data_IF_087091215496
#
_entry.id   IF_087091215496
#
_cell.length_a   1.000
_cell.length_b   1.000
_cell.length_c   1.000
_cell.angle_alpha   90.00
_cell.angle_beta   90.00
_cell.angle_gamma   90.00
#
_symmetry.space_group_name_H-M   'P 1'
#
loop_
_entity.id
_entity.type
_entity.pdbx_description
1 polymer ?
#
# COMPACT_ATOMS: atom_id res chain seq x y z
N UNK A 1 15.85 -51.79 -8.30
CA UNK A 1 15.44 -50.79 -7.15
C UNK A 1 15.71 -49.01 -7.82
N UNK A 2 16.51 -48.69 -7.95
CA UNK A 2 17.66 -47.35 -8.41
C UNK A 2 16.21 -46.76 -9.73
N UNK A 3 15.56 -47.35 -10.49
CA UNK A 3 14.52 -47.04 -10.99
C UNK A 3 13.09 -47.24 -10.63
N UNK A 4 13.10 -47.57 -9.59
CA UNK A 4 11.92 -47.38 -8.67
C UNK A 4 11.89 -46.57 -7.68
N UNK A 5 12.76 -46.28 -7.42
CA UNK A 5 13.50 -44.81 -6.51
C UNK A 5 13.14 -43.53 -7.02
N UNK A 6 13.76 -43.88 -8.63
CA UNK A 6 13.92 -42.48 -9.46
C UNK A 6 12.41 -42.08 -9.95
N UNK A 7 11.45 -43.20 -10.25
CA UNK A 7 9.97 -43.13 -10.38
C UNK A 7 9.31 -42.24 -9.19
N UNK A 8 9.64 -42.60 -8.38
CA UNK A 8 8.89 -42.41 -7.48
C UNK A 8 9.47 -40.92 -6.93
N UNK A 9 10.36 -40.61 -7.00
CA UNK A 9 10.92 -38.91 -6.98
C UNK A 9 10.46 -38.17 -8.45
N UNK A 10 10.17 -39.12 -9.25
CA UNK A 10 9.52 -37.98 -10.18
C UNK A 10 8.12 -38.34 -9.79
N UNK A 11 7.29 -38.54 -9.53
CA UNK A 11 6.21 -38.69 -8.83
C UNK A 11 5.75 -37.50 -7.74
N UNK A 12 7.31 -37.55 -6.64
CA UNK A 12 7.05 -36.89 -5.45
C UNK A 12 7.16 -34.83 -6.30
N UNK A 13 8.33 -35.08 -6.76
CA UNK A 13 8.51 -33.63 -7.65
C UNK A 13 7.43 -33.24 -8.98
N UNK A 14 6.12 -33.75 -9.19
CA UNK A 14 5.19 -33.46 -10.27
C UNK A 14 4.09 -32.77 -9.04
N UNK A 15 3.80 -34.26 -7.90
CA UNK A 15 2.46 -33.69 -7.09
C UNK A 15 3.07 -32.26 -6.29
N UNK A 16 4.47 -31.95 -6.01
CA UNK A 16 4.54 -30.90 -5.41
C UNK A 16 4.75 -29.48 -6.52
N UNK A 17 5.16 -30.11 -7.75
CA UNK A 17 4.93 -28.71 -8.75
C UNK A 17 3.23 -28.23 -9.20
N UNK A 18 2.50 -29.05 -8.82
CA UNK A 18 1.25 -29.61 -9.50
C UNK A 18 0.41 -28.24 -7.99
N UNK A 19 0.78 -29.03 -6.62
CA UNK A 19 0.35 -28.09 -5.27
C UNK A 19 0.73 -26.91 -5.87
N UNK A 20 2.28 -26.37 -6.03
CA UNK A 20 2.18 -24.89 -5.79
C UNK A 20 1.80 -24.57 -7.27
N UNK A 21 1.89 -24.86 -8.32
CA UNK A 21 1.00 -24.24 -9.38
C UNK A 21 -0.50 -23.98 -9.21
N UNK A 22 -0.82 -24.89 -8.33
CA UNK A 22 -2.63 -25.03 -7.96
C UNK A 22 -2.80 -23.73 -6.85
N UNK A 23 -1.70 -23.65 -5.91
CA UNK A 23 -1.66 -22.62 -4.59
C UNK A 23 -1.76 -21.19 -5.48
N UNK A 24 -0.51 -20.75 -6.53
CA UNK A 24 -0.77 -20.04 -7.57
C UNK A 24 -1.83 -19.45 -8.05
N UNK A 25 -2.21 -20.66 -9.05
CA UNK A 25 -3.45 -19.89 -9.23
C UNK A 25 -4.82 -19.54 -8.70
N UNK A 26 -4.96 -20.23 -8.05
CA UNK A 26 -6.14 -19.92 -7.07
C UNK A 26 -5.75 -18.38 -6.19
N UNK A 27 -4.68 -17.89 -5.87
CA UNK A 27 -4.46 -16.46 -5.38
C UNK A 27 -4.25 -15.76 -6.96
N UNK A 28 -3.97 -15.94 -7.40
CA UNK A 28 -4.62 -15.26 -9.39
C UNK A 28 -5.98 -14.69 -9.41
N UNK A 29 -6.71 -16.16 -8.86
CA UNK A 29 -8.10 -15.87 -9.49
C UNK A 29 -8.69 -15.06 -7.82
N UNK A 30 -8.42 -15.23 -7.11
CA UNK A 30 -9.00 -14.68 -6.02
C UNK A 30 -8.76 -12.82 -6.26
N UNK A 31 -7.48 -12.72 -6.58
CA UNK A 31 -6.75 -11.42 -6.81
C UNK A 31 -7.89 -10.40 -7.77
N UNK A 32 -8.26 -11.31 -9.23
CA UNK A 32 -8.85 -10.91 -10.05
C UNK A 32 -10.04 -10.24 -9.53
N UNK A 33 -10.80 -11.59 -9.25
CA UNK A 33 -12.60 -11.22 -8.38
C UNK A 33 -12.33 -10.13 -7.33
N UNK A 34 -11.46 -9.84 -6.50
CA UNK A 34 -11.18 -8.28 -5.56
C UNK A 34 -11.18 -7.08 -6.00
N UNK A 35 -10.64 -7.12 -7.07
CA UNK A 35 -10.32 -6.25 -8.42
C UNK A 35 -11.69 -5.94 -8.98
N UNK A 36 -12.64 -6.97 -9.18
CA UNK A 36 -13.46 -6.93 -10.26
C UNK A 36 -14.42 -6.38 -9.67
N UNK A 37 -14.51 -6.45 -7.59
CA UNK A 37 -15.61 -5.83 -7.01
C UNK A 37 -15.33 -4.71 -6.61
N UNK A 38 -14.35 -4.40 -6.68
CA UNK A 38 -13.77 -2.66 -6.28
C UNK A 38 -14.56 -1.73 -7.98
N UNK A 39 -13.94 -2.25 -8.92
CA UNK A 39 -14.15 -1.70 -10.03
C UNK A 39 -15.65 -1.85 -10.38
N UNK A 40 -16.53 -2.49 -9.78
CA UNK A 40 -18.45 -3.03 -9.84
C UNK A 40 -18.77 -1.78 -9.18
N UNK A 41 -17.80 -1.13 -7.71
CA UNK A 41 -18.33 -0.29 -6.69
C UNK A 41 -17.77 1.26 -7.47
N UNK A 42 -17.10 0.89 -8.72
CA UNK A 42 -16.86 2.29 -9.37
C UNK A 42 -15.67 2.65 -8.60
N UNK A 43 -15.07 2.16 -7.84
CA UNK A 43 -13.72 2.41 -7.21
C UNK A 43 -12.65 1.90 -7.83
N UNK A 44 -11.82 2.80 -8.02
CA UNK A 44 -10.24 2.84 -8.45
C UNK A 44 -8.99 2.32 -7.38
N UNK A 45 -8.66 1.34 -8.09
CA UNK A 45 -7.43 0.48 -7.32
C UNK A 45 -6.60 1.02 -7.59
N UNK A 46 -5.62 2.09 -6.56
CA UNK A 46 -4.63 2.78 -6.34
C UNK A 46 -3.37 1.73 -6.46
N UNK A 47 -3.07 0.59 -5.48
CA UNK A 47 -2.02 -0.08 -5.27
C UNK A 47 -2.67 -1.26 -4.31
N UNK A 48 -2.47 -2.37 -4.35
CA UNK A 48 -2.21 -3.51 -3.58
C UNK A 48 -0.84 -4.12 -2.59
N UNK A 49 -1.41 -3.92 -1.67
CA UNK A 49 -0.72 -4.39 -0.20
C UNK A 49 0.05 -5.03 0.45
N UNK A 50 0.81 -5.71 0.29
CA UNK A 50 1.24 -7.25 1.42
C UNK A 50 0.52 -6.75 2.66
N UNK A 51 -0.16 -7.25 3.15
CA UNK A 51 -0.30 -7.37 5.18
C UNK A 51 -0.19 -8.52 5.50
N UNK A 52 0.98 -9.15 6.13
CA UNK A 52 1.30 -10.41 6.43
C UNK A 52 1.24 -11.46 5.22
N UNK A 53 0.51 -12.42 5.63
CA UNK A 53 -0.41 -13.51 4.85
C UNK A 53 -1.64 -13.10 3.73
N UNK A 54 -1.81 -11.83 4.17
CA UNK A 54 -2.99 -11.38 2.26
C UNK A 54 -2.48 -10.05 2.17
N UNK A 55 -3.23 -9.84 1.24
CA UNK A 55 -3.20 -8.63 0.34
C UNK A 55 -4.53 -7.49 0.97
N UNK A 56 -4.08 -6.41 0.91
CA UNK A 56 -5.07 -5.40 1.43
C UNK A 56 -5.03 -4.64 0.15
N UNK A 57 -6.09 -3.88 -0.53
CA UNK A 57 -6.24 -2.93 -1.16
C UNK A 57 -6.37 -1.00 -0.81
N UNK A 58 -5.15 -0.55 -1.48
CA UNK A 58 -5.48 0.67 -1.54
C UNK A 58 -6.35 1.50 -2.67
N UNK A 59 -7.72 1.76 -2.03
CA UNK A 59 -8.32 2.04 -3.38
C UNK A 59 -8.94 3.70 -3.44
N UNK A 60 -9.34 4.44 -3.97
CA UNK A 60 -9.96 5.39 -4.03
C UNK A 60 -11.24 5.67 -5.10
N UNK A 61 -12.45 6.45 -4.36
CA UNK A 61 -13.25 7.03 -4.67
C UNK A 61 -12.91 8.73 -4.91
N UNK A 62 -14.15 9.27 -5.84
CA UNK A 62 -14.08 11.20 -6.05
C UNK A 62 -13.95 11.96 -4.82
N UNK A 63 -14.21 11.12 -3.65
CA UNK A 63 -14.03 11.88 -2.18
C UNK A 63 -13.35 10.99 -0.97
N UNK A 64 -12.61 9.91 -1.04
CA UNK A 64 -12.56 8.81 -0.26
C UNK A 64 -11.43 7.99 -0.43
N UNK A 65 -10.15 7.95 0.28
CA UNK A 65 -9.33 6.89 0.46
C UNK A 65 -9.66 5.63 1.11
N UNK A 66 -9.44 4.26 0.55
CA UNK A 66 -9.87 3.55 1.28
C UNK A 66 -8.58 2.23 1.49
N UNK A 67 -8.45 1.96 3.10
CA UNK A 67 -7.61 1.53 3.38
C UNK A 67 -7.33 0.50 4.37
N UNK A 68 -7.52 -0.78 4.31
CA UNK A 68 -8.33 -1.74 5.14
C UNK A 68 -10.01 -1.26 5.62
N UNK A 69 -10.09 -1.72 6.69
CA UNK A 69 -11.64 -0.54 7.48
C UNK A 69 -10.94 0.91 7.65
N UNK A 70 -10.31 1.25 7.39
CA UNK A 70 -10.10 2.91 7.39
C UNK A 70 -10.71 3.19 6.11
N UNK A 71 -11.12 5.10 6.30
CA UNK A 71 -11.72 5.68 5.64
C UNK A 71 -10.84 6.75 5.41
N UNK A 72 -10.41 7.45 4.45
CA UNK A 72 -9.71 8.88 4.33
C UNK A 72 -10.85 9.49 3.82
N UNK A 73 -11.16 10.75 4.01
CA UNK A 73 -12.12 12.09 3.39
C UNK A 73 -10.71 12.69 2.99
N UNK A 74 -11.00 12.63 1.27
CA UNK A 74 -9.77 13.55 0.84
C UNK A 74 -9.56 15.06 1.18
N UNK A 75 -11.13 15.55 1.48
CA UNK A 75 -11.15 16.92 2.04
C UNK A 75 -10.46 17.47 2.99
N UNK A 76 -10.08 16.67 3.97
CA UNK A 76 -9.32 16.23 5.65
C UNK A 76 -7.89 16.12 5.14
N UNK A 77 -7.60 16.24 4.19
CA UNK A 77 -6.34 15.22 4.16
C UNK A 77 -5.51 17.09 4.23
N UNK A 78 -4.36 16.92 5.32
CA UNK A 78 -3.55 18.17 5.75
C UNK A 78 -2.04 17.39 5.18
N UNK A 79 -1.82 16.58 4.53
CA UNK A 79 -0.40 16.41 4.25
C UNK A 79 -0.06 14.88 4.17
N UNK A 80 0.70 14.04 3.16
CA UNK A 80 0.81 13.04 2.85
C UNK A 80 2.21 12.79 2.87
N UNK A 81 2.96 11.92 3.47
CA UNK A 81 4.52 11.59 3.49
C UNK A 81 4.90 10.01 3.42
N UNK A 82 5.77 10.03 2.28
CA UNK A 82 6.73 8.95 2.37
C UNK A 82 7.40 8.62 3.15
N UNK A 83 7.72 7.46 3.99
CA UNK A 83 8.52 7.32 5.18
C UNK A 83 9.37 5.87 4.39
N UNK A 84 10.52 6.20 5.02
CA UNK A 84 11.81 4.92 5.06
C UNK A 84 12.21 4.62 6.25
N UNK A 85 11.94 3.45 6.61
CA UNK A 85 12.21 3.21 8.14
C UNK A 85 11.38 4.09 9.52
N UNK A 86 10.52 4.45 9.08
CA UNK A 86 9.33 5.05 9.96
C UNK A 86 10.04 6.53 9.88
N UNK A 87 11.21 7.33 9.28
CA UNK A 87 11.43 8.41 8.87
C UNK A 87 10.92 8.94 7.80
N UNK A 88 10.41 10.36 7.73
CA UNK A 88 9.99 10.81 6.46
C UNK A 88 11.08 11.04 5.21
N UNK A 89 10.91 10.66 4.43
CA UNK A 89 11.68 10.77 3.02
C UNK A 89 11.53 11.98 2.15
N UNK A 90 10.20 11.99 1.79
CA UNK A 90 9.56 12.91 0.68
C UNK A 90 7.95 13.60 1.44
N UNK A 91 7.32 14.70 1.61
CA UNK A 91 6.17 14.85 2.12
C UNK A 91 5.86 16.05 1.39
N UNK A 92 3.74 16.04 0.92
CA UNK A 92 3.64 17.42 0.39
C UNK A 92 2.68 18.15 1.52
N UNK A 93 2.49 18.77 1.38
CA UNK A 93 1.44 19.49 2.77
C UNK A 93 0.29 20.58 2.28
N UNK A 94 -0.81 20.24 2.37
CA UNK A 94 -1.57 20.90 1.73
C UNK A 94 -1.52 23.21 1.95
N UNK A 95 -1.87 23.13 1.28
CA UNK A 95 -1.50 24.78 1.35
C UNK A 95 -2.45 25.52 2.09
N UNK A 96 -3.74 24.99 1.97
CA UNK A 96 -5.00 25.62 3.12
C UNK A 96 -4.59 25.17 4.29
N UNK A 97 -4.12 24.36 4.86
CA UNK A 97 -3.33 23.79 6.21
C UNK A 97 -2.44 24.51 6.54
N UNK A 98 -1.37 24.60 5.52
CA UNK A 98 -0.05 24.84 6.24
C UNK A 98 0.16 25.42 7.21
N UNK A 99 -0.57 26.65 7.62
CA UNK A 99 -1.15 27.45 9.03
C UNK A 99 -1.09 26.50 10.16
N UNK A 100 -1.86 25.88 9.76
CA UNK A 100 -2.29 24.84 11.15
C UNK A 100 -1.00 23.77 11.93
N UNK A 101 -0.30 23.74 10.60
CA UNK A 101 0.90 22.60 10.92
C UNK A 101 1.30 22.89 11.50
N UNK A 102 2.05 24.24 12.14
CA UNK A 102 2.85 24.46 12.86
C UNK A 102 3.89 23.43 13.84
N UNK A 103 3.30 22.24 14.55
CA UNK A 103 3.96 21.25 15.28
C UNK A 103 2.96 19.73 15.76
N UNK A 104 3.97 19.06 14.52
CA UNK A 104 3.47 17.64 14.78
C UNK A 104 4.58 16.84 14.38
N UNK A 105 5.71 16.42 15.39
CA UNK A 105 6.29 15.79 15.05
C UNK A 105 6.22 14.22 14.56
N UNK A 106 6.46 14.16 13.08
CA UNK A 106 6.21 12.83 12.72
C UNK A 106 7.26 11.47 12.95
N UNK A 107 7.77 11.64 13.78
CA UNK A 107 8.33 10.54 13.80
C UNK A 107 8.04 9.73 14.47
N UNK A 108 7.63 8.33 13.58
CA UNK A 108 7.18 7.21 14.07
C UNK A 108 7.79 6.17 14.44
N UNK A 109 7.78 5.20 15.52
CA UNK A 109 8.57 4.53 16.10
C UNK A 109 9.15 3.37 15.24
N UNK A 110 10.31 3.96 15.16
CA UNK A 110 11.27 2.82 14.33
C UNK A 110 10.70 1.58 15.38
N UNK A 111 10.23 1.01 13.99
CA UNK A 111 9.50 -0.67 14.48
C UNK A 111 10.50 -1.99 13.81
N UNK A 112 11.72 -2.03 14.95
CA UNK A 112 12.48 -2.80 14.66
C UNK A 112 12.51 -4.11 14.24
N UNK A 113 11.74 -4.47 13.11
CA UNK A 113 12.00 -5.84 12.38
C UNK A 113 12.75 -5.64 11.54
N UNK A 114 14.10 -6.81 12.32
CA UNK A 114 15.15 -7.07 11.15
C UNK A 114 16.01 -6.32 10.06
N UNK A 115 17.54 -5.77 10.87
CA UNK A 115 18.59 -5.17 10.23
C UNK A 115 18.10 -5.34 8.74
N UNK A 116 17.78 -5.74 7.84
CA UNK A 116 18.01 -6.48 6.06
C UNK A 116 16.91 -5.70 5.44
N UNK A 117 16.08 -5.11 5.64
CA UNK A 117 15.49 -4.69 4.22
C UNK A 117 14.59 -3.11 4.65
N UNK A 118 14.68 -2.44 3.66
CA UNK A 118 14.27 -0.94 4.61
C UNK A 118 12.68 -0.89 4.47
N UNK A 119 11.80 -0.32 4.92
CA UNK A 119 10.74 -0.53 5.05
C UNK A 119 9.69 0.51 4.46
N UNK A 120 9.14 0.54 3.46
CA UNK A 120 8.47 1.70 2.94
C UNK A 120 7.17 2.01 3.04
N UNK A 121 6.80 2.98 3.73
CA UNK A 121 5.28 3.26 4.42
C UNK A 121 4.80 4.49 3.47
N UNK A 122 3.72 4.80 3.79
CA UNK A 122 2.65 6.09 3.35
C UNK A 122 2.03 6.89 4.86
N UNK A 123 2.59 7.64 5.33
CA UNK A 123 1.31 8.61 6.38
C UNK A 123 0.60 9.95 5.57
N UNK A 124 -0.75 9.45 5.50
CA UNK A 124 -1.76 9.97 5.10
C UNK A 124 -2.21 11.00 6.32
N UNK A 125 -2.00 12.19 6.65
CA UNK A 125 -2.54 13.46 7.99
C UNK A 125 -3.83 13.38 7.29
N UNK A 126 -4.42 13.56 8.14
CA UNK A 126 -5.86 14.16 8.74
C UNK A 126 -5.55 15.22 9.24
N UNK A 127 -6.82 16.06 9.07
CA UNK A 127 -7.45 16.81 10.34
C UNK A 127 -7.11 16.56 12.00
N UNK A 128 -7.81 14.92 11.93
CA UNK A 128 -8.07 14.69 13.09
C UNK A 128 -7.08 13.41 13.46
N UNK A 129 -6.47 12.49 12.51
CA UNK A 129 -6.00 11.38 12.96
C UNK A 129 -4.74 11.40 11.75
N UNK A 130 -3.80 10.55 11.39
CA UNK A 130 -2.82 10.00 11.15
C UNK A 130 -2.96 8.14 10.52
N UNK A 131 -3.42 8.54 9.25
CA UNK A 131 -3.08 7.06 8.78
C UNK A 131 -1.98 6.27 8.44
N UNK A 132 -1.32 5.42 8.85
CA UNK A 132 -0.69 4.64 8.23
C UNK A 132 -0.52 3.25 7.23
N UNK A 133 -0.40 3.68 5.93
CA UNK A 133 -0.26 3.16 4.82
C UNK A 133 1.09 2.07 4.73
N UNK A 134 0.95 0.84 5.17
CA UNK A 134 2.04 -0.08 5.27
C UNK A 134 2.11 -1.06 3.68
N UNK A 135 3.29 -0.35 3.34
CA UNK A 135 3.92 -1.05 2.06
C UNK A 135 4.68 -2.18 2.06
N UNK A 136 5.31 -2.01 3.53
CA UNK A 136 6.31 -3.59 3.72
C UNK A 136 7.59 -3.51 3.32
N UNK A 137 8.38 -4.39 4.18
CA UNK A 137 9.73 -4.93 3.68
C UNK A 137 9.96 -5.92 2.67
N UNK A 138 9.05 -6.36 2.16
CA UNK A 138 8.86 -7.93 1.02
C UNK A 138 10.44 -7.48 0.11
N UNK A 139 10.14 -6.55 -0.28
CA UNK A 139 11.49 -6.26 -1.91
C UNK A 139 11.63 -5.13 -1.73
N UNK A 140 12.50 -4.49 -1.58
CA UNK A 140 12.98 -2.95 -1.63
C UNK A 140 12.44 -2.11 -2.19
N UNK A 141 12.51 -2.49 -3.92
CA UNK A 141 12.07 -2.08 -4.85
C UNK A 141 10.41 -1.78 -5.69
N UNK A 142 9.47 -3.44 -4.55
CA UNK A 142 8.65 -3.37 -4.73
C UNK A 142 7.56 -2.16 -4.07
N UNK A 143 8.05 -2.58 -2.25
CA UNK A 143 7.66 -1.90 -1.57
C UNK A 143 7.82 -0.36 -1.68
N UNK A 144 8.97 0.80 -2.22
CA UNK A 144 9.28 1.89 -2.66
C UNK A 144 8.32 2.20 -3.96
N UNK A 145 8.06 1.13 -5.06
CA UNK A 145 7.57 1.40 -5.97
C UNK A 145 5.57 1.73 -5.83
N UNK A 146 5.37 0.87 -4.60
CA UNK A 146 4.11 0.75 -4.03
C UNK A 146 3.86 1.87 -3.14
N UNK A 147 4.58 2.21 -2.34
CA UNK A 147 4.57 3.59 -1.39
C UNK A 147 4.76 5.23 -2.32
N UNK A 148 5.39 5.21 -3.77
CA UNK A 148 5.72 6.18 -4.42
C UNK A 148 3.95 5.94 -5.04
N UNK A 149 3.75 5.21 -5.62
CA UNK A 149 2.38 5.30 -6.56
C UNK A 149 0.97 5.75 -5.41
N UNK A 150 1.48 5.31 -4.52
CA UNK A 150 0.03 5.98 -3.34
C UNK A 150 0.45 7.22 -2.68
N UNK A 151 1.87 7.74 -2.46
CA UNK A 151 1.72 8.92 -2.39
C UNK A 151 1.64 10.11 -3.39
N UNK A 152 1.92 9.46 -4.71
CA UNK A 152 1.73 10.69 -6.13
C UNK A 152 0.39 10.50 -6.34
N UNK A 153 -0.80 9.53 -5.81
CA UNK A 153 -1.86 9.65 -6.12
C UNK A 153 -2.16 10.67 -5.33
N UNK A 154 -2.24 10.59 -3.50
CA UNK A 154 -2.85 11.37 -2.79
C UNK A 154 -2.23 12.79 -2.86
N UNK A 155 -0.75 12.80 -3.77
CA UNK A 155 -0.47 14.17 -3.50
C UNK A 155 -0.80 15.20 -5.13
N UNK A 156 -1.32 14.40 -6.11
CA UNK A 156 -2.15 14.79 -6.70
C UNK A 156 -3.08 15.08 -6.49
N UNK A 157 -4.36 14.72 -5.96
CA UNK A 157 -5.41 15.29 -5.25
C UNK A 157 -5.32 16.52 -4.68
N UNK A 158 -4.50 16.30 -3.70
CA UNK A 158 -4.41 17.74 -3.00
C UNK A 158 -3.57 18.84 -3.77
N UNK A 159 -2.99 18.60 -5.11
CA UNK A 159 -1.99 19.63 -5.35
C UNK A 159 -3.53 20.42 -6.40
N UNK A 160 -4.20 19.43 -6.85
CA UNK A 160 -5.33 19.86 -7.95
C UNK A 160 -6.49 20.73 -6.64
N UNK A 161 -6.76 20.50 -5.86
CA UNK A 161 -7.64 20.75 -4.39
C UNK A 161 -6.89 22.17 -4.43
N UNK A 162 -5.79 22.60 -4.44
CA UNK A 162 -4.79 23.61 -3.38
C UNK A 162 -5.03 25.03 -4.72
N UNK A 163 -4.69 23.89 -6.17
CA UNK A 163 -5.12 25.39 -7.05
C UNK A 163 -6.61 25.45 -7.64
N UNK A 164 -7.54 24.69 -7.43
CA UNK A 164 -8.66 24.67 -7.29
C UNK A 164 -9.42 25.61 -6.53
N UNK A 165 -8.64 26.08 -5.01
CA UNK A 165 -8.65 26.80 -4.21
C UNK A 165 -7.68 28.15 -4.02
N UNK A 166 -7.72 28.37 -5.12
CA UNK A 166 -6.81 29.42 -5.80
C UNK A 166 -6.62 31.15 -4.91
N UNK A 167 -5.97 31.43 -4.91
CA UNK A 167 -5.79 32.74 -3.93
C UNK A 167 -6.96 33.75 -3.89
N UNK A 168 -7.30 33.39 -2.43
CA UNK A 168 -8.03 34.79 -2.44
C UNK A 168 -7.28 36.22 -2.36
#
# INVERSE_FOLDING_TARGET
>A
MRDLIAAAFAVLLLVTAVSLGSTLHMFRKRRQAQRRRELQQGRRVVAELPSGTDMTLFSEDDNIFFYRDATIDKRRITAVRVLINGSPLAAYESKRFQASLKAMPTAFKDRSEDIAHDRWDVAIETVDETTLVECGAIRERISQELARRIFDCVKLDLVERDDATGPV
#
